data_IF_418266577153
#
_entry.id   IF_418266577153
#
_cell.length_a   1.000
_cell.length_b   1.000
_cell.length_c   1.000
_cell.angle_alpha   90.00
_cell.angle_beta   90.00
_cell.angle_gamma   90.00
#
_symmetry.space_group_name_H-M   'P 1'
#
loop_
_entity.id
_entity.type
_entity.pdbx_description
1 polymer ?
#
# COMPACT_ATOMS: atom_id res chain seq x y z
N UNK A 1 -4.18 14.08 -19.04
CA UNK A 1 -5.50 13.49 -18.59
C UNK A 1 -5.56 12.21 -19.29
N UNK A 2 -4.93 10.66 -19.15
CA UNK A 2 -4.59 10.21 -19.87
C UNK A 2 -5.29 9.14 -20.50
N UNK A 3 -6.12 8.94 -21.73
CA UNK A 3 -7.78 9.13 -22.32
C UNK A 3 -7.82 7.26 -21.97
N UNK A 4 -6.83 6.54 -21.79
CA UNK A 4 -6.53 5.43 -21.11
C UNK A 4 -7.13 5.23 -19.67
N UNK A 5 -6.74 5.84 -19.14
CA UNK A 5 -7.29 5.85 -17.47
C UNK A 5 -8.95 5.97 -17.48
N UNK A 6 -9.29 6.88 -17.86
CA UNK A 6 -10.55 7.41 -18.35
C UNK A 6 -11.56 6.09 -19.11
N UNK A 7 -11.09 5.32 -20.00
CA UNK A 7 -11.63 3.96 -20.78
C UNK A 7 -11.52 2.75 -19.59
N UNK A 8 -10.51 2.76 -18.69
CA UNK A 8 -10.60 1.58 -18.13
C UNK A 8 -11.35 1.86 -16.47
N UNK A 9 -11.93 3.31 -16.18
CA UNK A 9 -12.31 3.66 -15.41
C UNK A 9 -13.90 3.76 -15.62
N UNK A 10 -14.00 4.01 -16.78
CA UNK A 10 -15.21 3.74 -17.51
C UNK A 10 -16.72 2.31 -17.29
N UNK A 11 -14.93 1.14 -18.15
CA UNK A 11 -14.95 0.03 -17.93
C UNK A 11 -15.28 -0.46 -16.44
N UNK A 12 -14.55 -0.36 -15.73
CA UNK A 12 -15.11 -0.91 -13.92
C UNK A 12 -15.84 -0.28 -13.42
N UNK A 13 -16.81 0.58 -13.73
CA UNK A 13 -17.82 1.71 -13.35
C UNK A 13 -18.99 1.35 -14.06
N UNK A 14 -19.23 0.78 -15.22
CA UNK A 14 -19.97 -0.11 -16.33
C UNK A 14 -20.29 -2.00 -15.62
N UNK A 15 -18.64 -2.61 -15.11
CA UNK A 15 -19.42 -3.48 -14.36
C UNK A 15 -20.15 -3.67 -13.09
N UNK A 16 -19.30 -2.44 -12.67
CA UNK A 16 -20.14 -2.29 -11.38
C UNK A 16 -21.74 -2.07 -11.09
N UNK A 17 -22.27 -0.84 -12.18
CA UNK A 17 -23.60 -0.50 -12.85
C UNK A 17 -24.27 -1.61 -13.02
N UNK A 18 -23.68 -2.38 -14.08
CA UNK A 18 -24.81 -3.52 -14.68
C UNK A 18 -24.47 -4.93 -14.41
N UNK A 19 -23.45 -5.08 -13.41
CA UNK A 19 -23.40 -6.32 -12.76
C UNK A 19 -23.86 -6.24 -11.52
N UNK A 20 -23.34 -5.22 -10.89
CA UNK A 20 -23.20 -5.71 -9.12
C UNK A 20 -24.94 -5.04 -8.89
N UNK A 21 -24.89 -3.21 -9.32
CA UNK A 21 -26.14 -2.76 -9.29
C UNK A 21 -27.25 -3.39 -9.45
N UNK A 22 -27.65 -3.72 -10.53
CA UNK A 22 -28.62 -3.88 -11.62
C UNK A 22 -29.42 -5.22 -10.67
N UNK A 23 -28.21 -6.13 -10.08
CA UNK A 23 -29.21 -6.92 -9.64
C UNK A 23 -29.53 -7.01 -8.04
N UNK A 24 -29.28 -5.45 -7.38
CA UNK A 24 -30.05 -5.32 -6.48
C UNK A 24 -31.22 -4.50 -6.88
N UNK A 25 -32.45 -4.98 -6.84
CA UNK A 25 -33.57 -4.60 -6.34
C UNK A 25 -33.75 -3.68 -4.80
N UNK A 26 -33.78 -2.40 -5.57
CA UNK A 26 -33.68 -1.29 -4.08
C UNK A 26 -35.21 -0.94 -4.54
N UNK A 27 -36.10 -1.49 -4.93
CA UNK A 27 -37.13 -0.85 -5.37
C UNK A 27 -38.39 -0.72 -4.00
N UNK A 28 -37.64 -2.26 -3.17
CA UNK A 28 -38.27 -2.90 -1.79
C UNK A 28 -37.68 -1.93 -1.07
N UNK A 29 -36.40 -1.62 -0.91
CA UNK A 29 -35.39 -0.39 0.08
C UNK A 29 -35.89 1.19 -0.07
N UNK A 30 -36.46 1.32 -1.47
CA UNK A 30 -36.76 3.01 -1.54
C UNK A 30 -38.20 3.73 -0.89
N UNK A 31 -37.59 3.99 0.11
CA UNK A 31 -38.92 5.02 0.95
C UNK A 31 -38.99 4.01 2.24
N UNK A 32 -38.37 3.17 2.20
CA UNK A 32 -38.69 2.32 3.85
C UNK A 32 -37.36 2.94 4.75
N UNK A 33 -37.87 3.42 6.05
CA UNK A 33 -36.64 3.53 6.88
C UNK A 33 -36.24 2.12 7.36
N UNK A 34 -34.75 2.38 8.16
CA UNK A 34 -33.79 1.49 8.60
C UNK A 34 -34.82 0.76 9.65
N UNK A 35 -35.74 1.56 10.34
CA UNK A 35 -36.65 0.76 11.22
C UNK A 35 -38.01 -0.24 10.63
N UNK A 36 -38.38 0.24 9.49
CA UNK A 36 -39.44 -0.58 8.74
C UNK A 36 -38.85 -1.73 8.49
N UNK A 37 -37.86 -1.66 7.88
CA UNK A 37 -36.62 -3.22 7.20
C UNK A 37 -36.67 -3.69 8.50
N UNK A 38 -36.16 -3.71 9.48
CA UNK A 38 -36.24 -4.19 10.45
C UNK A 38 -36.92 -4.73 10.98
N UNK A 39 -38.02 -3.52 10.91
CA UNK A 39 -39.51 -4.69 11.91
C UNK A 39 -39.93 -6.20 11.11
N UNK A 40 -40.05 -5.73 9.47
CA UNK A 40 -40.61 -6.77 8.31
C UNK A 40 -39.60 -8.07 8.75
N UNK A 41 -38.05 -7.66 9.26
CA UNK A 41 -37.26 -8.68 9.06
C UNK A 41 -37.60 -9.67 10.73
N UNK A 42 -38.18 -9.33 11.59
CA UNK A 42 -38.43 -9.74 12.65
C UNK A 42 -40.36 -10.16 12.39
N UNK A 43 -40.78 -9.53 11.73
CA UNK A 43 -41.68 -10.14 11.15
C UNK A 43 -42.29 -11.47 10.54
N UNK A 44 -40.86 -11.53 9.47
CA UNK A 44 -40.69 -12.68 8.91
C UNK A 44 -40.10 -14.10 9.48
N UNK A 45 -39.00 -13.71 10.66
CA UNK A 45 -38.39 -14.12 11.56
C UNK A 45 -38.74 -13.73 13.02
N UNK A 46 -40.14 -14.27 13.79
CA UNK A 46 -40.56 -14.21 14.55
C UNK A 46 -39.30 -14.48 15.58
N UNK A 47 -39.00 -13.80 16.87
CA UNK A 47 -37.97 -13.77 17.86
C UNK A 47 -38.31 -15.16 18.44
N UNK A 48 -37.88 -16.11 18.81
CA UNK A 48 -37.96 -16.91 20.06
C UNK A 48 -38.52 -16.35 21.25
N UNK A 49 -39.70 -16.82 21.62
CA UNK A 49 -40.12 -16.49 22.91
C UNK A 49 -39.49 -16.26 23.85
N UNK A 50 -38.96 -14.83 24.51
CA UNK A 50 -38.30 -15.26 25.57
C UNK A 50 -38.14 -16.15 27.29
N UNK A 51 -38.26 -17.50 26.81
CA UNK A 51 -37.67 -17.98 27.98
C UNK A 51 -36.60 -17.15 28.69
N UNK A 52 -37.35 -17.28 30.42
CA UNK A 52 -36.74 -16.30 30.94
C UNK A 52 -35.04 -16.18 31.71
N UNK A 53 -34.34 -16.98 30.12
CA UNK A 53 -32.88 -16.63 30.71
C UNK A 53 -32.77 -15.24 29.72
N UNK A 54 -32.99 -14.47 31.02
CA UNK A 54 -32.20 -13.09 31.55
C UNK A 54 -31.24 -12.25 30.01
N UNK A 55 -32.17 -11.38 28.86
CA UNK A 55 -32.02 -10.32 27.99
C UNK A 55 -30.78 -9.16 28.46
N UNK A 56 -29.81 -9.72 29.80
CA UNK A 56 -28.79 -9.13 30.99
C UNK A 56 -27.97 -8.29 29.60
N UNK A 57 -27.43 -7.58 29.83
CA UNK A 57 -26.06 -6.73 29.60
C UNK A 57 -25.31 -7.73 28.84
N UNK A 58 -25.11 -8.91 29.08
CA UNK A 58 -24.26 -10.09 28.55
C UNK A 58 -24.21 -10.27 26.82
N UNK A 59 -25.71 -10.19 26.65
CA UNK A 59 -25.74 -10.26 25.26
C UNK A 59 -25.35 -9.28 24.20
N UNK A 60 -25.16 -8.12 24.61
CA UNK A 60 -24.10 -6.87 23.71
C UNK A 60 -22.85 -7.04 24.44
N UNK A 61 -23.29 -7.49 25.32
CA UNK A 61 -21.16 -7.54 26.09
C UNK A 61 -20.66 -8.99 25.44
N UNK A 62 -21.24 -10.12 25.00
CA UNK A 62 -20.94 -11.01 24.19
C UNK A 62 -21.01 -11.45 23.00
N UNK A 63 -21.95 -10.23 22.05
CA UNK A 63 -21.96 -9.53 20.57
C UNK A 63 -20.83 -9.03 20.97
N UNK A 64 -20.10 -8.08 21.75
CA UNK A 64 -19.15 -7.14 21.23
C UNK A 64 -17.72 -7.76 21.60
N UNK A 65 -17.56 -8.53 22.51
CA UNK A 65 -16.23 -9.78 23.06
C UNK A 65 -16.10 -10.88 21.76
N UNK A 66 -17.39 -11.12 21.20
CA UNK A 66 -17.02 -11.66 19.80
C UNK A 66 -17.06 -11.63 18.30
N UNK A 67 -17.27 -10.44 18.33
CA UNK A 67 -16.83 -9.23 17.33
C UNK A 67 -15.20 -9.02 17.87
N UNK A 68 -14.48 -8.52 18.73
CA UNK A 68 -13.67 -8.29 19.64
C UNK A 68 -12.91 -9.53 19.44
N UNK A 69 -12.75 -11.07 19.67
CA UNK A 69 -12.12 -11.94 19.18
C UNK A 69 -12.01 -12.79 17.76
N UNK A 70 -13.16 -12.04 17.23
CA UNK A 70 -13.07 -12.39 15.20
C UNK A 70 -12.11 -11.39 14.96
N UNK A 71 -12.60 -10.26 15.04
CA UNK A 71 -11.30 -8.73 14.71
C UNK A 71 -9.47 -9.26 15.22
N UNK A 72 -9.85 -9.80 16.49
CA UNK A 72 -8.35 -10.20 16.80
C UNK A 72 -8.17 -10.93 16.22
N UNK A 73 -8.71 -12.35 15.89
CA UNK A 73 -8.24 -13.11 15.08
C UNK A 73 -7.98 -12.85 13.54
N UNK A 74 -8.77 -11.42 13.41
CA UNK A 74 -8.44 -11.34 11.60
C UNK A 74 -7.21 -10.16 11.84
N UNK A 75 -6.83 -9.65 12.41
CA UNK A 75 -5.64 -8.61 13.58
C UNK A 75 -4.06 -9.98 13.66
N UNK A 76 -4.03 -10.96 14.30
CA UNK A 76 -3.92 -11.82 14.88
C UNK A 76 -3.69 -13.01 14.56
N UNK A 77 -4.02 -13.64 13.53
CA UNK A 77 -4.67 -14.99 13.16
C UNK A 77 -3.24 -15.52 12.30
N UNK A 78 -2.32 -16.43 13.26
CA UNK A 78 -1.57 -17.20 13.19
C UNK A 78 -1.40 -18.33 12.25
N UNK A 79 -1.96 -17.61 10.62
CA UNK A 79 -1.16 -18.65 9.81
C UNK A 79 -1.09 -17.90 8.70
N UNK A 80 0.23 -18.41 8.26
CA UNK A 80 0.96 -17.89 6.80
C UNK A 80 0.56 -17.72 5.51
N UNK A 81 -0.35 -17.73 5.63
CA UNK A 81 -1.48 -17.20 4.41
C UNK A 81 -2.65 -16.49 4.89
N UNK A 82 -2.04 -15.24 5.30
CA UNK A 82 -2.94 -13.11 5.64
C UNK A 82 -3.99 -14.03 4.25
N UNK A 83 -5.50 -13.90 4.76
CA UNK A 83 -6.17 -14.35 4.16
C UNK A 83 -6.09 -13.48 2.13
N UNK A 84 -6.13 -13.80 1.54
CA UNK A 84 -6.40 -13.32 0.13
C UNK A 84 -6.69 -11.90 -0.25
N UNK A 85 -7.91 -11.07 0.61
CA UNK A 85 -8.69 -9.64 0.86
C UNK A 85 -7.36 -9.32 1.60
N UNK A 86 -6.71 -9.29 3.03
CA UNK A 86 -5.83 -8.52 3.58
C UNK A 86 -5.01 -8.10 2.83
N UNK A 87 -3.79 -9.16 1.74
CA UNK A 87 -2.70 -8.79 0.99
C UNK A 87 -3.18 -7.78 0.01
N UNK A 88 -4.54 -7.99 -0.48
CA UNK A 88 -5.10 -7.49 -1.52
C UNK A 88 -5.78 -5.82 -1.23
N UNK A 89 -6.11 -5.94 -0.24
CA UNK A 89 -6.54 -4.61 0.68
C UNK A 89 -5.12 -3.79 0.72
N UNK A 90 -3.94 -4.44 1.79
CA UNK A 90 -2.71 -3.74 1.82
C UNK A 90 -2.16 -2.69 0.37
N UNK A 91 -1.99 -4.06 -0.65
CA UNK A 91 -1.45 -4.09 -2.02
C UNK A 91 -2.20 -2.66 -2.89
N UNK A 92 -3.69 -2.36 -2.65
CA UNK A 92 -4.11 -1.71 -3.03
C UNK A 92 -3.79 -0.10 -2.68
N UNK A 93 -3.57 -0.41 -1.06
CA UNK A 93 -3.68 0.84 -0.40
C UNK A 93 -1.90 1.57 -1.21
N UNK A 94 -0.81 0.31 -1.16
CA UNK A 94 0.24 0.62 -1.50
C UNK A 94 0.16 1.77 -2.73
N UNK A 95 -0.42 0.74 -3.74
CA UNK A 95 -0.98 1.20 -5.27
C UNK A 95 -1.45 2.93 -5.34
N UNK A 96 -2.44 2.78 -4.41
CA UNK A 96 -3.07 4.11 -4.66
C UNK A 96 -2.17 5.15 -4.02
N UNK A 97 -1.35 5.03 -2.92
CA UNK A 97 -0.66 5.86 -2.30
C UNK A 97 1.30 5.95 -3.57
N UNK A 98 0.90 5.34 -4.01
CA UNK A 98 2.09 5.52 -5.72
C UNK A 98 1.22 6.14 -6.46
N UNK A 99 -0.01 6.22 -6.63
CA UNK A 99 -0.42 6.91 -7.73
C UNK A 99 -0.60 8.11 -7.13
N UNK A 100 -1.18 8.42 -5.79
CA UNK A 100 -1.07 9.16 -5.36
C UNK A 100 -0.13 10.55 -5.44
N UNK A 101 0.96 9.99 -4.82
CA UNK A 101 2.45 10.32 -4.84
C UNK A 101 2.78 11.52 -6.25
N UNK A 102 2.43 10.56 -7.28
CA UNK A 102 2.74 10.59 -8.75
C UNK A 102 2.23 11.34 -9.18
N UNK A 103 0.71 11.72 -8.44
CA UNK A 103 -0.21 12.97 -9.11
C UNK A 103 0.09 14.12 -8.19
N UNK A 104 0.68 13.96 -6.73
CA UNK A 104 1.32 14.85 -6.27
C UNK A 104 2.51 15.80 -6.73
N UNK A 105 3.65 14.82 -7.12
CA UNK A 105 3.98 15.41 -8.48
C UNK A 105 3.99 16.21 -8.86
N UNK A 106 2.99 15.87 -10.17
CA UNK A 106 2.69 16.81 -11.21
C UNK A 106 1.86 17.91 -10.59
N UNK A 107 1.27 18.14 -9.44
CA UNK A 107 0.62 19.09 -9.35
C UNK A 107 1.30 19.94 -8.89
N UNK A 108 2.44 19.69 -7.99
CA UNK A 108 3.59 20.82 -7.04
C UNK A 108 4.61 20.86 -7.19
N UNK A 109 5.72 19.90 -8.21
CA UNK A 109 6.65 19.53 -8.39
C UNK A 109 7.65 19.13 -7.71
N UNK A 110 7.33 18.67 -6.50
CA UNK A 110 8.04 17.67 -5.74
C UNK A 110 8.01 16.43 -5.41
N UNK A 111 9.04 16.10 -6.30
CA UNK A 111 9.73 14.60 -6.26
C UNK A 111 8.53 13.50 -5.49
N UNK A 112 7.97 12.52 -6.06
CA UNK A 112 6.94 11.81 -5.34
C UNK A 112 7.66 11.04 -4.42
N UNK A 113 9.09 10.32 -4.85
CA UNK A 113 10.05 10.22 -3.66
C UNK A 113 10.01 10.85 -2.15
N UNK A 114 10.07 11.72 -2.27
CA UNK A 114 9.85 13.02 -1.24
C UNK A 114 8.89 13.28 -0.45
N UNK A 115 7.39 12.81 -1.21
CA UNK A 115 6.05 12.47 -0.10
C UNK A 115 6.22 11.35 0.32
N UNK A 116 6.30 10.18 -0.39
CA UNK A 116 6.01 8.93 -0.21
C UNK A 116 7.32 8.70 1.45
N UNK A 117 8.80 9.18 1.21
CA UNK A 117 9.18 9.33 2.35
C UNK A 117 8.36 10.25 3.69
N UNK A 118 7.97 11.02 3.35
CA UNK A 118 7.67 11.95 4.76
C UNK A 118 6.17 11.14 4.72
N UNK A 119 5.31 10.41 4.07
CA UNK A 119 4.18 9.25 4.57
C UNK A 119 4.86 8.68 5.16
N UNK A 120 5.99 7.92 4.76
CA UNK A 120 6.25 6.90 5.56
C UNK A 120 6.82 7.26 6.85
N UNK A 121 7.49 8.44 6.87
CA UNK A 121 7.76 9.09 8.62
C UNK A 121 6.18 8.96 9.34
N UNK A 122 5.93 9.21 9.11
CA UNK A 122 3.89 9.69 9.46
C UNK A 122 3.19 8.61 9.94
N UNK A 123 3.42 7.58 9.28
CA UNK A 123 2.42 6.17 9.56
C UNK A 123 3.55 5.70 10.22
N UNK A 124 4.76 5.25 9.90
CA UNK A 124 5.76 4.52 10.72
C UNK A 124 5.99 5.05 12.18
N UNK A 125 7.05 5.72 12.32
CA UNK A 125 7.51 6.28 13.78
C UNK A 125 6.25 7.57 14.89
N UNK A 126 5.78 8.26 13.86
CA UNK A 126 4.82 9.16 14.60
C UNK A 126 3.38 8.40 14.94
N UNK A 127 2.51 8.04 14.10
CA UNK A 127 1.81 7.10 14.10
C UNK A 127 1.56 5.67 15.04
N UNK A 128 2.79 5.38 14.99
CA UNK A 128 3.00 3.83 15.64
C UNK A 128 2.72 2.82 15.02
N UNK A 129 1.65 3.00 13.70
CA UNK A 129 0.49 1.83 13.05
C UNK A 129 1.40 0.68 13.02
N UNK A 130 3.14 1.08 12.20
CA UNK A 130 3.79 -0.28 11.80
C UNK A 130 4.92 -0.05 12.76
N UNK A 131 5.14 -1.28 13.07
CA UNK A 131 6.44 -1.80 13.96
C UNK A 131 7.61 -1.79 13.37
N UNK A 132 9.05 -0.52 13.43
CA UNK A 132 9.87 -0.90 12.63
C UNK A 132 10.98 -1.93 12.71
N UNK A 133 10.34 -2.70 13.48
CA UNK A 133 11.14 -4.36 13.68
C UNK A 133 10.45 -5.60 12.81
N UNK A 134 9.46 -4.91 12.29
CA UNK A 134 8.58 -6.10 11.17
C UNK A 134 9.01 -5.70 9.84
N UNK A 135 9.23 -4.11 9.62
CA UNK A 135 9.80 -3.49 8.46
C UNK A 135 10.71 -3.69 8.15
N UNK A 136 11.99 -3.70 9.25
CA UNK A 136 13.53 -4.14 8.82
C UNK A 136 13.92 -5.84 8.65
N UNK A 137 12.79 -6.34 8.84
CA UNK A 137 13.01 -8.08 8.30
C UNK A 137 12.56 -8.32 6.93
N UNK A 138 11.46 -7.59 6.51
CA UNK A 138 11.06 -7.97 5.05
C UNK A 138 11.18 -6.46 4.01
N UNK A 139 11.74 -5.23 4.43
CA UNK A 139 12.14 -4.52 3.74
C UNK A 139 13.46 -5.51 2.75
N UNK A 140 14.41 -5.50 3.65
CA UNK A 140 15.54 -6.22 1.89
C UNK A 140 15.17 -7.06 0.80
N UNK A 141 14.11 -7.78 1.13
CA UNK A 141 13.25 -9.06 0.26
C UNK A 141 12.40 -7.85 -0.67
N UNK A 142 11.45 -7.06 -0.80
CA UNK A 142 10.99 -6.51 -1.30
C UNK A 142 11.35 -5.44 -2.10
N UNK A 143 13.26 -4.29 -1.47
CA UNK A 143 13.71 -3.50 -2.34
C UNK A 143 14.22 -4.37 -3.05
N UNK A 144 14.93 -5.57 -2.80
CA UNK A 144 15.55 -6.07 -4.16
C UNK A 144 14.36 -6.58 -4.94
N UNK A 145 13.16 -7.01 -4.91
CA UNK A 145 11.98 -7.68 -5.91
C UNK A 145 12.08 -6.03 -7.10
N UNK A 146 11.53 -4.45 -5.71
CA UNK A 146 11.49 -3.62 -6.57
C UNK A 146 12.62 -3.09 -7.20
N UNK A 147 13.71 -3.13 -6.80
CA UNK A 147 15.28 -2.78 -7.75
C UNK A 147 15.50 -3.87 -9.04
N UNK A 148 15.05 -5.45 -8.77
CA UNK A 148 14.67 -6.26 -10.10
C UNK A 148 13.71 -5.48 -11.25
N UNK A 149 12.69 -5.15 -10.44
CA UNK A 149 11.79 -4.85 -11.37
C UNK A 149 12.16 -3.64 -12.23
N UNK A 150 12.12 -2.12 -11.54
CA UNK A 150 13.12 -1.21 -11.94
C UNK A 150 14.30 -1.25 -12.55
N UNK A 151 15.50 -2.06 -12.65
CA UNK A 151 16.67 -1.95 -13.51
C UNK A 151 15.81 -2.94 -14.47
N UNK A 152 14.94 -4.28 -14.63
CA UNK A 152 14.36 -5.02 -15.45
C UNK A 152 14.04 -3.99 -16.67
N UNK A 153 12.88 -2.99 -15.91
CA UNK A 153 12.00 -1.82 -16.94
C UNK A 153 13.29 -0.98 -17.52
N UNK A 154 14.45 -0.44 -16.90
CA UNK A 154 15.46 0.43 -17.25
C UNK A 154 16.19 -0.66 -18.50
N UNK A 155 15.96 -1.56 -18.21
CA UNK A 155 16.86 -2.49 -18.90
C UNK A 155 16.54 -2.94 -20.76
N UNK A 156 14.94 -3.33 -20.37
CA UNK A 156 14.35 -3.70 -21.81
C UNK A 156 14.08 -2.54 -22.54
N UNK A 157 13.70 -0.78 -22.21
CA UNK A 157 13.82 0.49 -22.79
C UNK A 157 15.01 0.70 -23.18
N UNK A 158 15.98 0.52 -23.06
CA UNK A 158 17.37 0.36 -23.59
C UNK A 158 17.69 -0.25 -24.95
N UNK A 159 18.37 0.89 -25.65
CA UNK A 159 18.03 0.90 -27.10
C UNK A 159 19.80 0.26 -27.53
N UNK A 160 20.06 -1.16 -27.40
CA UNK A 160 21.06 -1.63 -27.27
C UNK A 160 22.01 -1.06 -28.35
N UNK A 161 21.62 -1.29 -29.66
CA UNK A 161 22.39 -0.44 -31.17
C UNK A 161 22.98 0.95 -30.83
N UNK A 162 22.33 1.51 -29.66
CA UNK A 162 22.85 3.32 -29.66
C UNK A 162 23.61 3.00 -28.34
N UNK A 163 23.35 2.23 -27.66
CA UNK A 163 23.88 2.14 -26.25
C UNK A 163 25.90 1.81 -26.50
N UNK A 164 25.72 0.66 -27.58
CA UNK A 164 26.80 0.06 -27.56
C UNK A 164 27.75 0.94 -28.73
N UNK A 165 27.18 1.79 -29.54
CA UNK A 165 27.94 2.55 -30.64
C UNK A 165 28.23 3.96 -29.37
N UNK A 166 28.31 4.49 -28.40
CA UNK A 166 28.56 5.48 -27.41
C UNK A 166 29.07 4.57 -26.00
N UNK A 167 28.83 3.77 -26.31
CA UNK A 167 29.44 2.39 -25.01
C UNK A 167 31.02 2.85 -24.36
N UNK A 168 32.16 3.43 -25.21
CA UNK A 168 33.02 3.41 -25.07
C UNK A 168 32.95 5.07 -23.91
N UNK A 169 32.43 5.86 -24.12
CA UNK A 169 32.51 6.96 -23.72
C UNK A 169 31.79 7.09 -22.55
N UNK A 170 30.66 6.42 -22.69
CA UNK A 170 29.68 5.97 -21.50
C UNK A 170 30.07 5.27 -20.20
N UNK A 171 31.41 4.26 -20.78
CA UNK A 171 32.17 3.80 -19.67
C UNK A 171 33.02 4.41 -19.21
N UNK A 172 33.84 5.41 -19.55
CA UNK A 172 34.75 6.38 -19.29
C UNK A 172 34.42 7.22 -18.03
N UNK A 173 32.77 7.55 -18.02
CA UNK A 173 31.95 8.65 -17.81
C UNK A 173 31.55 7.93 -16.38
N UNK A 174 30.70 6.71 -16.35
CA UNK A 174 30.66 5.83 -14.74
C UNK A 174 31.85 5.80 -14.32
N UNK A 175 32.94 5.32 -14.69
CA UNK A 175 34.20 5.14 -13.92
C UNK A 175 34.64 5.80 -13.39
N UNK A 176 35.10 7.19 -14.22
CA UNK A 176 35.39 8.58 -13.65
C UNK A 176 34.62 9.16 -12.98
N UNK A 177 32.98 9.61 -13.52
CA UNK A 177 32.18 9.84 -11.98
C UNK A 177 31.76 9.39 -11.22
N UNK A 178 31.70 8.23 -11.01
CA UNK A 178 31.48 7.33 -9.76
C UNK A 178 32.78 7.30 -8.51
N UNK A 179 34.20 7.06 -9.30
CA UNK A 179 35.24 7.24 -8.49
C UNK A 179 35.74 8.72 -8.25
N UNK A 180 35.24 9.56 -9.12
CA UNK A 180 35.48 11.42 -8.44
C UNK A 180 34.17 11.32 -7.27
N UNK A 181 32.78 10.88 -7.73
CA UNK A 181 31.81 11.22 -6.37
C UNK A 181 32.31 10.14 -5.10
N UNK A 182 32.54 9.26 -5.45
CA UNK A 182 32.88 8.45 -4.46
C UNK A 182 34.11 8.76 -3.50
N UNK A 183 34.98 9.38 -4.01
CA UNK A 183 36.30 9.63 -3.65
C UNK A 183 36.09 11.33 -2.99
N UNK A 184 34.96 12.03 -3.62
CA UNK A 184 34.65 13.60 -3.07
C UNK A 184 33.90 12.93 -1.20
N UNK A 185 32.79 12.47 -1.53
CA UNK A 185 31.77 11.99 -0.89
C UNK A 185 32.70 11.27 0.63
N UNK A 186 33.46 10.44 0.38
CA UNK A 186 34.39 10.03 1.55
C UNK A 186 35.44 10.61 1.80
N UNK A 187 35.89 11.46 1.14
CA UNK A 187 36.65 12.39 1.43
C UNK A 187 36.42 13.39 2.88
N UNK A 188 35.33 14.06 2.10
CA UNK A 188 34.24 15.14 3.22
C UNK A 188 33.98 14.11 4.27
N UNK A 189 33.41 12.38 4.25
CA UNK A 189 32.86 11.94 5.69
C UNK A 189 33.71 11.54 6.57
N UNK A 190 35.47 11.20 6.07
CA UNK A 190 36.07 10.94 6.77
C UNK A 190 37.18 12.18 7.70
N UNK A 191 37.41 13.48 6.77
CA UNK A 191 37.67 14.71 7.07
C UNK A 191 36.75 15.57 7.83
N UNK A 192 35.33 15.29 7.39
CA UNK A 192 34.58 16.60 8.09
C UNK A 192 33.47 15.97 8.77
N UNK A 193 33.16 14.48 9.36
CA UNK A 193 32.50 13.63 10.14
C UNK A 193 33.42 13.07 11.10
N UNK A 194 34.92 13.03 10.65
CA UNK A 194 35.88 11.89 11.25
C UNK A 194 35.38 10.10 11.01
N UNK A 195 34.69 9.92 10.60
CA UNK A 195 34.20 8.69 10.24
C UNK A 195 35.22 7.40 9.61
N UNK A 196 35.39 5.96 9.74
CA UNK A 196 36.29 5.35 9.09
C UNK A 196 36.68 5.77 7.56
N UNK A 197 37.33 5.29 7.24
CA UNK A 197 37.88 5.08 5.94
C UNK A 197 37.06 4.09 5.20
N UNK A 198 36.20 2.86 5.78
CA UNK A 198 35.09 1.73 5.28
C UNK A 198 34.14 2.52 5.23
N UNK A 199 33.38 3.21 6.40
CA UNK A 199 31.87 4.15 6.42
C UNK A 199 32.16 4.70 5.26
N UNK A 200 33.18 5.75 5.60
CA UNK A 200 33.31 7.11 4.60
C UNK A 200 33.04 6.47 2.58
N UNK A 201 33.66 5.03 2.22
CA UNK A 201 33.56 5.15 1.36
C UNK A 201 32.48 3.94 1.09
N UNK A 202 31.39 3.45 1.93
CA UNK A 202 30.51 2.84 1.98
C UNK A 202 29.45 3.91 1.86
N UNK A 203 29.27 5.28 2.03
CA UNK A 203 28.77 6.57 2.36
C UNK A 203 28.74 7.12 1.11
N UNK A 204 29.88 7.25 0.35
CA UNK A 204 30.16 7.46 -0.78
C UNK A 204 29.86 6.48 -2.51
#
# INVERSE_FOLDING_TARGET
>A
MNLIFLALFDDFASFFNDKVLSNIDTSDLSGSNVRDILKSYFEKNPLPEPGSEQFGSNFLLEGITNLQGTLANLSFGDSLVASAPILLLAASVVIILGVLGEAFFKKTGIPDILFLMILGIIIGPVLGIIQPEAVLEIVPYFAAVALIIIMFDGGLNLHIGKVLKTAHFAIILVIVGFALSVGIVAGLAHYGLGWEWIDSILLG
#
